data_IF_197096201422
#
_entry.id   IF_197096201422
#
_cell.length_a   1.000
_cell.length_b   1.000
_cell.length_c   1.000
_cell.angle_alpha   90.00
_cell.angle_beta   90.00
_cell.angle_gamma   90.00
#
_symmetry.space_group_name_H-M   'P 1'
#
loop_
_entity.id
_entity.type
_entity.pdbx_description
1 polymer ?
#
# COMPACT_ATOMS: atom_id res chain seq x y z
N UNK A 1 -18.95 27.88 18.73
CA UNK A 1 -18.08 26.64 19.87
C UNK A 1 -18.17 25.34 19.54
N UNK A 2 -17.69 24.98 19.13
CA UNK A 2 -17.33 23.37 19.36
C UNK A 2 -16.39 23.13 20.19
N UNK A 3 -17.07 22.49 21.17
CA UNK A 3 -15.95 22.12 22.58
C UNK A 3 -15.92 20.44 22.03
N UNK A 4 -14.21 19.70 21.46
CA UNK A 4 -13.69 18.93 21.58
C UNK A 4 -13.44 18.15 23.41
N UNK A 5 -14.70 17.51 23.83
CA UNK A 5 -14.29 16.82 24.56
C UNK A 5 -14.14 15.43 24.45
N UNK A 6 -13.05 14.96 24.09
CA UNK A 6 -12.38 13.33 24.12
C UNK A 6 -12.05 13.38 25.24
N UNK A 7 -13.18 12.08 25.96
CA UNK A 7 -13.57 11.52 26.96
C UNK A 7 -11.98 10.16 26.74
N UNK A 8 -11.15 10.02 26.99
CA UNK A 8 -10.43 8.68 26.85
C UNK A 8 -10.81 7.82 27.78
N UNK A 9 -11.75 6.70 27.38
CA UNK A 9 -11.49 5.25 27.79
C UNK A 9 -12.81 4.80 27.29
N UNK A 10 -12.05 3.40 26.93
CA UNK A 10 -12.59 1.95 26.47
C UNK A 10 -13.90 1.76 25.41
N UNK A 11 -13.35 1.22 24.75
CA UNK A 11 -14.34 0.74 23.66
C UNK A 11 -14.55 1.45 23.06
N UNK A 12 -14.40 2.10 21.38
CA UNK A 12 -14.82 3.20 20.43
C UNK A 12 -16.32 2.73 20.36
N UNK A 13 -16.79 3.85 21.01
CA UNK A 13 -18.25 4.31 20.78
C UNK A 13 -17.98 5.26 19.84
N UNK A 14 -18.00 5.39 18.53
CA UNK A 14 -17.90 6.31 17.61
C UNK A 14 -19.41 7.04 17.39
N UNK A 15 -19.13 7.85 18.70
CA UNK A 15 -20.49 8.59 18.73
C UNK A 15 -19.76 10.33 18.85
N UNK A 16 -20.27 11.21 17.93
CA UNK A 16 -19.87 12.16 17.91
C UNK A 16 -21.25 13.18 18.45
N UNK A 17 -21.19 13.75 19.34
CA UNK A 17 -22.04 14.79 19.91
C UNK A 17 -21.93 16.21 19.33
N UNK A 18 -22.50 16.27 18.91
CA UNK A 18 -22.69 18.02 18.08
C UNK A 18 -23.61 19.03 18.70
N UNK A 19 -23.58 20.15 18.95
CA UNK A 19 -24.71 21.23 19.80
C UNK A 19 -24.31 22.64 19.42
N UNK A 20 -25.53 23.11 19.06
CA UNK A 20 -25.86 24.62 17.94
C UNK A 20 -26.48 25.34 18.53
N UNK A 21 -26.08 26.49 19.58
CA UNK A 21 -26.92 27.22 19.77
C UNK A 21 -27.55 28.48 18.99
N UNK A 22 -28.79 28.81 18.48
CA UNK A 22 -29.49 29.28 17.61
C UNK A 22 -30.66 30.13 18.39
N UNK A 23 -31.34 30.58 17.67
CA UNK A 23 -32.29 31.62 18.31
C UNK A 23 -33.29 31.14 17.70
N UNK A 24 -33.08 30.88 16.63
CA UNK A 24 -34.26 30.04 15.68
C UNK A 24 -33.71 28.08 15.43
N UNK A 25 -34.74 27.55 16.23
CA UNK A 25 -34.47 25.77 16.55
C UNK A 25 -34.51 24.89 15.08
N UNK A 26 -35.31 25.62 14.24
CA UNK A 26 -35.56 25.04 13.07
C UNK A 26 -34.19 25.13 12.37
N UNK A 27 -33.91 26.47 11.95
CA UNK A 27 -32.73 27.25 11.62
C UNK A 27 -31.09 26.14 12.09
N UNK A 28 -31.34 25.77 13.41
CA UNK A 28 -29.65 24.95 14.11
C UNK A 28 -30.13 23.62 13.82
N UNK A 29 -31.10 22.95 13.29
CA UNK A 29 -31.91 21.31 13.42
C UNK A 29 -31.18 21.71 11.77
N UNK A 30 -31.81 22.47 10.53
CA UNK A 30 -31.59 22.32 9.27
C UNK A 30 -29.67 22.36 8.96
N UNK A 31 -29.13 23.44 9.45
CA UNK A 31 -27.70 23.24 9.82
C UNK A 31 -27.13 21.90 9.92
N UNK A 32 -27.34 21.35 10.91
CA UNK A 32 -26.48 20.54 11.97
C UNK A 32 -27.12 19.26 10.67
N UNK A 33 -28.43 18.97 10.59
CA UNK A 33 -28.74 18.07 9.32
C UNK A 33 -27.84 18.09 7.67
N UNK A 34 -27.71 19.28 7.76
CA UNK A 34 -26.81 19.56 6.16
C UNK A 34 -25.21 19.52 6.62
N UNK A 35 -24.67 19.83 7.57
CA UNK A 35 -23.28 19.16 8.11
C UNK A 35 -23.30 17.63 7.86
N UNK A 36 -24.12 17.21 8.66
CA UNK A 36 -24.09 16.13 8.27
C UNK A 36 -23.98 15.19 7.15
N UNK A 37 -24.64 15.73 6.03
CA UNK A 37 -24.55 15.50 4.48
C UNK A 37 -23.57 15.39 4.44
N UNK A 38 -22.74 16.44 4.39
CA UNK A 38 -21.64 17.38 3.54
C UNK A 38 -20.80 16.30 4.52
N UNK A 39 -20.64 15.89 5.54
CA UNK A 39 -19.27 15.14 6.05
C UNK A 39 -19.48 13.54 5.94
N UNK A 40 -20.63 12.93 5.36
CA UNK A 40 -20.49 11.65 5.01
C UNK A 40 -20.62 11.68 3.70
N UNK A 41 -21.02 12.64 2.87
CA UNK A 41 -20.46 12.71 1.46
C UNK A 41 -18.87 13.08 0.99
N UNK A 42 -18.28 14.16 1.73
CA UNK A 42 -16.88 14.24 1.97
C UNK A 42 -16.03 12.61 2.19
N UNK A 43 -16.61 12.09 3.35
CA UNK A 43 -15.98 10.82 3.40
C UNK A 43 -16.15 10.05 2.40
N UNK A 44 -17.36 9.33 1.95
CA UNK A 44 -17.03 8.88 0.35
C UNK A 44 -16.52 9.27 -0.66
N UNK A 45 -16.35 10.95 -0.83
CA UNK A 45 -15.41 11.40 -1.99
C UNK A 45 -14.04 10.85 -1.55
N UNK A 46 -13.60 11.00 -0.37
CA UNK A 46 -12.42 10.51 -0.17
C UNK A 46 -11.90 9.38 -0.06
N UNK A 47 -12.87 8.51 0.37
CA UNK A 47 -12.38 6.97 -0.12
C UNK A 47 -12.51 6.57 -1.47
N UNK A 48 -13.47 6.78 -2.32
CA UNK A 48 -13.36 7.15 -3.79
C UNK A 48 -12.00 7.59 -4.18
N UNK A 49 -11.55 8.70 -3.98
CA UNK A 49 -10.42 9.00 -4.76
C UNK A 49 -8.96 8.37 -4.50
N UNK A 50 -8.85 7.73 -2.73
CA UNK A 50 -8.07 6.57 -2.79
C UNK A 50 -8.27 5.34 -3.80
N UNK A 51 -9.77 4.96 -3.49
CA UNK A 51 -10.17 3.65 -4.46
C UNK A 51 -9.35 3.49 -6.02
N UNK A 52 -10.28 4.88 -6.58
CA UNK A 52 -9.77 5.24 -7.94
C UNK A 52 -7.98 4.99 -7.66
N UNK A 53 -6.97 5.12 -7.08
CA UNK A 53 -5.89 5.61 -7.54
C UNK A 53 -5.83 4.49 -7.52
N UNK A 54 -5.56 3.07 -6.36
CA UNK A 54 -5.76 1.89 -5.81
C UNK A 54 -5.89 1.00 -6.78
N UNK A 55 -6.47 1.42 -7.70
CA UNK A 55 -7.33 0.56 -8.98
C UNK A 55 -6.56 0.63 -9.92
N UNK A 56 -6.10 1.94 -10.15
CA UNK A 56 -5.26 1.94 -11.26
C UNK A 56 -3.53 1.54 -11.03
N UNK A 57 -3.64 1.38 -9.91
CA UNK A 57 -1.88 1.02 -9.27
C UNK A 57 -2.59 -0.52 -9.74
N UNK A 58 -3.04 -0.83 -9.81
CA UNK A 58 -3.52 -2.48 -9.31
C UNK A 58 -3.56 -2.73 -10.79
N UNK A 59 -4.28 -2.21 -11.46
CA UNK A 59 -4.26 -2.65 -13.20
C UNK A 59 -3.13 -2.70 -13.72
N UNK A 60 -2.05 -1.31 -13.55
CA UNK A 60 -0.51 -1.33 -14.19
C UNK A 60 0.00 -2.64 -13.52
N UNK A 61 -0.13 -2.54 -12.66
CA UNK A 61 0.50 -4.18 -11.80
C UNK A 61 0.52 -5.13 -12.75
N UNK A 62 -1.10 -5.48 -12.87
CA UNK A 62 -1.15 -6.66 -13.20
C UNK A 62 -0.99 -6.85 -15.09
N UNK A 63 -1.30 -6.06 -15.51
CA UNK A 63 -0.41 -5.57 -17.10
C UNK A 63 1.12 -6.10 -16.96
N UNK A 64 1.78 -5.56 -15.92
CA UNK A 64 3.38 -5.56 -15.63
C UNK A 64 3.51 -7.36 -15.23
N UNK A 65 2.87 -7.66 -14.42
CA UNK A 65 2.96 -9.56 -14.06
C UNK A 65 2.32 -10.06 -15.21
N UNK A 66 1.49 -10.03 -15.71
CA UNK A 66 1.10 -10.63 -17.25
C UNK A 66 2.22 -10.37 -18.10
N UNK A 67 2.76 -9.52 -18.38
CA UNK A 67 4.04 -9.08 -19.27
C UNK A 67 5.12 -10.15 -19.10
N UNK A 68 5.54 -10.02 -17.70
CA UNK A 68 6.61 -11.20 -17.30
C UNK A 68 6.37 -12.63 -17.30
N UNK A 69 4.98 -12.92 -16.91
CA UNK A 69 4.45 -14.06 -16.78
C UNK A 69 4.52 -14.82 -18.09
N UNK A 70 4.37 -14.45 -19.27
CA UNK A 70 4.22 -14.78 -20.55
C UNK A 70 6.01 -15.01 -21.34
N UNK A 71 6.92 -13.53 -20.74
CA UNK A 71 8.11 -13.86 -20.93
C UNK A 71 8.61 -15.64 -20.09
N UNK A 72 8.27 -15.66 -19.08
CA UNK A 72 8.36 -16.53 -17.85
C UNK A 72 8.41 -17.76 -18.78
N UNK A 73 6.80 -18.08 -19.22
CA UNK A 73 6.27 -19.58 -19.81
C UNK A 73 6.67 -19.88 -20.70
N UNK A 74 7.37 -18.45 -21.82
CA UNK A 74 8.49 -18.92 -23.16
C UNK A 74 9.71 -19.32 -22.70
N UNK A 75 10.43 -18.88 -21.76
CA UNK A 75 11.47 -19.62 -21.00
C UNK A 75 11.16 -20.44 -20.80
N UNK A 76 10.21 -21.10 -19.40
CA UNK A 76 10.31 -22.43 -18.78
C UNK A 76 10.09 -23.74 -20.47
N UNK A 77 9.08 -23.14 -21.37
CA UNK A 77 8.89 -24.17 -22.55
C UNK A 77 10.16 -24.60 -23.33
N UNK A 78 11.15 -22.84 -23.45
CA UNK A 78 12.35 -23.56 -24.06
C UNK A 78 13.23 -24.37 -23.14
N UNK A 79 12.89 -24.24 -21.95
CA UNK A 79 14.03 -24.90 -20.85
C UNK A 79 13.66 -26.51 -20.95
N UNK A 80 12.28 -26.88 -21.04
CA UNK A 80 11.81 -28.28 -21.08
C UNK A 80 12.21 -29.04 -22.45
N UNK A 81 12.18 -28.46 -23.58
CA UNK A 81 12.57 -28.62 -24.58
C UNK A 81 13.25 -28.98 -24.95
N UNK A 82 14.70 -28.07 -23.95
CA UNK A 82 15.97 -28.25 -24.30
C UNK A 82 16.64 -29.99 -23.27
N UNK A 83 16.18 -29.57 -21.78
CA UNK A 83 16.38 -30.47 -20.83
C UNK A 83 15.68 -31.70 -20.91
N UNK A 84 15.29 -32.68 -21.70
CA UNK A 84 14.29 -33.69 -21.80
C UNK A 84 14.05 -33.98 -20.14
N UNK A 85 13.21 -33.56 -19.40
CA UNK A 85 13.03 -33.98 -18.18
C UNK A 85 12.71 -35.38 -17.62
N UNK A 86 13.57 -36.15 -17.49
CA UNK A 86 13.51 -37.35 -16.74
C UNK A 86 13.16 -37.13 -15.54
N UNK A 87 11.71 -37.37 -15.37
CA UNK A 87 10.62 -38.05 -14.35
C UNK A 87 12.00 -38.25 -13.00
N UNK A 88 12.55 -37.45 -12.07
CA UNK A 88 13.28 -37.75 -11.32
C UNK A 88 11.84 -38.71 -9.92
N UNK A 89 11.95 -40.15 -9.78
CA UNK A 89 10.83 -40.37 -8.78
C UNK A 89 11.97 -40.31 -7.41
N UNK A 90 10.88 -39.60 -6.77
CA UNK A 90 11.44 -38.50 -5.27
C UNK A 90 11.02 -39.91 -3.86
N UNK A 91 11.52 -40.38 -3.53
CA UNK A 91 11.76 -40.83 -2.39
C UNK A 91 11.88 -39.94 -0.89
N UNK A 92 11.47 -39.00 -1.78
CA UNK A 92 11.69 -38.20 0.06
C UNK A 92 10.19 -36.89 0.32
N UNK A 93 9.24 -37.40 0.98
CA UNK A 93 8.63 -36.80 0.86
C UNK A 93 8.78 -35.54 2.39
N UNK A 94 9.39 -35.82 3.23
CA UNK A 94 9.90 -34.88 4.12
C UNK A 94 10.94 -33.18 3.30
N UNK A 95 11.77 -33.94 2.74
CA UNK A 95 12.91 -33.16 1.46
C UNK A 95 11.92 -32.55 1.00
N UNK A 96 10.75 -32.47 0.06
CA UNK A 96 9.72 -32.32 -0.98
C UNK A 96 8.89 -31.08 0.17
N UNK A 97 8.71 -31.31 1.31
CA UNK A 97 7.93 -30.58 1.73
C UNK A 97 8.92 -29.33 2.85
N UNK A 98 10.15 -29.65 2.63
CA UNK A 98 10.68 -28.61 3.39
C UNK A 98 11.15 -27.41 2.22
N UNK A 99 11.34 -28.10 1.20
CA UNK A 99 12.05 -27.11 -0.08
C UNK A 99 11.09 -26.31 -0.38
N UNK A 100 10.14 -27.07 -0.34
CA UNK A 100 8.22 -25.83 -0.70
C UNK A 100 8.19 -24.87 0.00
N UNK A 101 8.74 -25.46 1.42
CA UNK A 101 8.84 -24.04 2.22
C UNK A 101 9.70 -22.82 2.12
N UNK A 102 10.79 -23.38 2.00
CA UNK A 102 11.73 -22.34 1.04
C UNK A 102 11.38 -21.56 -0.04
N UNK A 103 10.77 -21.69 -1.21
CA UNK A 103 10.58 -21.38 -2.27
C UNK A 103 9.44 -21.05 -1.98
N UNK A 104 8.17 -21.27 -1.22
CA UNK A 104 7.49 -20.00 -0.33
C UNK A 104 7.72 -18.97 0.20
N UNK A 105 8.35 -18.85 0.64
CA UNK A 105 9.38 -17.92 1.45
C UNK A 105 9.90 -16.85 0.38
N UNK A 106 10.98 -17.50 -0.45
CA UNK A 106 11.82 -16.93 -1.41
C UNK A 106 10.65 -15.73 -2.15
N UNK A 107 9.43 -16.66 -2.89
CA UNK A 107 8.43 -16.19 -3.44
C UNK A 107 7.62 -14.97 -2.68
N UNK A 108 7.28 -15.19 -1.28
CA UNK A 108 6.51 -14.25 -0.58
C UNK A 108 7.61 -12.46 -0.20
N UNK A 109 8.89 -12.73 -0.32
CA UNK A 109 9.86 -11.67 -0.37
C UNK A 109 9.76 -11.41 -1.55
N UNK A 110 9.76 -11.86 -2.88
CA UNK A 110 9.87 -11.33 -3.91
C UNK A 110 8.99 -10.79 -4.52
N UNK A 111 7.78 -11.43 -4.27
CA UNK A 111 6.53 -10.56 -4.11
C UNK A 111 6.42 -9.09 -3.69
N UNK A 112 6.93 -9.23 -2.31
CA UNK A 112 6.83 -8.09 -1.58
C UNK A 112 8.11 -6.92 -2.00
N UNK A 113 8.62 -6.96 -2.34
CA UNK A 113 9.70 -6.23 -3.27
C UNK A 113 9.49 -5.74 -4.44
N UNK A 114 8.84 -6.62 -5.24
CA UNK A 114 8.00 -6.38 -6.42
C UNK A 114 6.93 -5.17 -6.00
N UNK A 115 5.63 -5.30 -5.06
CA UNK A 115 5.09 -4.85 -4.75
C UNK A 115 5.53 -3.12 -4.26
N UNK A 116 6.72 -3.03 -3.35
CA UNK A 116 7.57 -2.02 -3.09
C UNK A 116 8.30 -0.97 -4.35
N UNK A 117 8.74 -1.63 -5.13
CA UNK A 117 9.23 -0.93 -5.79
C UNK A 117 8.40 -0.16 -6.88
N UNK A 118 7.11 -1.28 -7.09
CA UNK A 118 6.25 -0.74 -7.93
C UNK A 118 5.82 0.47 -7.58
N UNK A 119 5.33 0.45 -6.07
CA UNK A 119 4.69 2.10 -5.58
C UNK A 119 5.68 3.00 -5.03
N UNK A 120 7.15 2.91 -5.26
CA UNK A 120 7.99 3.82 -5.14
C UNK A 120 7.63 4.37 -7.04
N UNK A 121 7.88 3.62 -8.04
CA UNK A 121 7.73 3.92 -8.92
C UNK A 121 6.11 5.00 -9.64
N UNK A 122 5.52 4.21 -8.68
CA UNK A 122 4.21 5.04 -9.10
C UNK A 122 4.23 6.53 -7.92
N UNK A 123 4.60 6.36 -7.12
CA UNK A 123 4.52 8.07 -6.53
C UNK A 123 5.65 8.70 -6.94
N UNK A 124 6.68 8.24 -7.72
CA UNK A 124 7.46 9.27 -8.86
C UNK A 124 6.90 9.47 -9.96
N UNK A 125 6.00 9.17 -10.52
CA UNK A 125 5.19 9.70 -11.92
C UNK A 125 4.97 10.84 -11.35
N UNK A 126 5.45 12.07 -11.84
CA UNK A 126 5.03 13.73 -12.20
C UNK A 126 3.48 13.24 -12.36
N UNK A 127 2.45 12.93 -12.66
CA UNK A 127 1.02 13.09 -12.52
C UNK A 127 0.24 12.47 -11.11
N UNK A 128 1.18 11.84 -10.38
CA UNK A 128 1.06 11.68 -9.45
C UNK A 128 1.62 12.13 -7.97
N UNK A 129 2.39 13.06 -8.27
CA UNK A 129 2.76 14.14 -6.88
C UNK A 129 2.05 14.73 -6.43
N UNK A 130 1.53 15.34 -5.37
CA UNK A 130 1.18 15.31 -4.25
C UNK A 130 -0.51 15.08 -4.13
N UNK A 131 -0.24 13.70 -5.18
CA UNK A 131 -1.66 12.95 -5.01
C UNK A 131 -1.38 11.69 -4.12
N UNK A 132 -3.07 11.14 -3.84
CA UNK A 132 -3.21 10.15 -2.79
C UNK A 132 -2.12 9.01 -3.49
N UNK A 133 -1.79 8.07 -2.39
CA UNK A 133 -1.49 6.95 -2.80
C UNK A 133 -2.12 5.79 -2.55
N UNK A 134 -1.62 4.59 -3.33
CA UNK A 134 -2.66 3.27 -3.48
C UNK A 134 -2.25 3.16 -1.55
N UNK A 135 -3.38 2.50 -1.16
CA UNK A 135 -3.33 1.93 -0.13
C UNK A 135 -4.30 0.41 0.34
N UNK A 136 -3.86 -0.29 1.37
CA UNK A 136 -4.85 -1.84 1.10
C UNK A 136 -3.89 -2.94 0.33
N UNK A 137 -3.10 -2.20 -0.72
CA UNK A 137 -2.20 -2.80 -1.76
C UNK A 137 -1.07 -4.59 -1.25
N UNK A 138 -1.66 -4.70 -0.31
CA UNK A 138 -0.78 -5.87 0.24
C UNK A 138 0.77 -5.61 1.23
N UNK A 139 0.62 -4.90 1.06
CA UNK A 139 2.09 -4.68 1.74
C UNK A 139 1.77 -4.81 3.09
N UNK A 140 3.33 -5.67 3.40
CA UNK A 140 3.27 -6.04 5.14
C UNK A 140 4.30 -5.10 6.17
N UNK A 141 4.68 -4.14 5.72
CA UNK A 141 5.66 -3.09 6.03
C UNK A 141 4.44 -1.95 6.97
N UNK A 142 3.64 -2.47 8.04
CA UNK A 142 3.33 -1.31 9.13
C UNK A 142 3.78 -0.02 9.13
N UNK A 143 5.13 -0.34 9.62
CA UNK A 143 5.87 1.26 9.19
C UNK A 143 5.57 2.40 8.15
N UNK A 144 5.69 1.93 6.87
CA UNK A 144 5.27 2.40 5.18
C UNK A 144 3.55 2.40 5.53
N UNK A 145 3.12 1.64 5.99
CA UNK A 145 1.36 2.12 5.28
C UNK A 145 0.88 2.92 6.58
N UNK A 146 0.93 2.96 7.47
CA UNK A 146 1.05 3.85 8.39
C UNK A 146 1.59 5.34 7.78
N UNK A 147 2.77 5.70 7.50
CA UNK A 147 3.16 6.79 6.66
C UNK A 147 2.23 6.97 5.31
N UNK A 148 2.11 6.26 4.82
CA UNK A 148 1.01 6.53 3.87
C UNK A 148 -0.08 6.87 3.84
N UNK A 149 -0.70 6.17 4.84
CA UNK A 149 -2.10 6.68 5.33
C UNK A 149 -2.46 8.20 5.98
N UNK A 150 -1.29 8.57 6.65
CA UNK A 150 -0.91 9.89 6.79
C UNK A 150 -1.04 10.93 5.75
N UNK A 151 0.29 10.35 4.47
CA UNK A 151 0.48 11.12 3.78
C UNK A 151 -1.09 11.47 2.79
N UNK A 152 -1.95 10.21 2.61
CA UNK A 152 -3.38 10.32 2.17
C UNK A 152 -4.08 11.22 3.11
N UNK A 153 -4.10 11.78 4.39
CA UNK A 153 -5.11 12.59 4.73
C UNK A 153 -4.26 13.86 4.73
N UNK A 154 -2.95 14.14 4.52
CA UNK A 154 -2.93 15.47 4.10
C UNK A 154 -2.97 15.78 2.35
N UNK A 155 -2.92 14.84 1.64
CA UNK A 155 -3.25 14.85 0.29
C UNK A 155 -4.78 15.47 -0.12
N UNK A 156 -5.48 14.57 0.91
CA UNK A 156 -6.82 14.95 0.35
C UNK A 156 -7.19 16.23 0.87
N UNK A 157 -6.52 16.74 1.91
CA UNK A 157 -7.08 18.03 2.36
C UNK A 157 -6.49 19.00 1.27
N UNK A 158 -5.37 18.81 1.15
CA UNK A 158 -4.65 19.36 -0.18
C UNK A 158 -5.67 19.78 -1.34
N UNK A 159 -5.81 18.42 -1.97
CA UNK A 159 -6.53 18.65 -3.11
C UNK A 159 -8.41 19.11 -2.70
N UNK A 160 -9.08 19.40 -1.43
CA UNK A 160 -10.09 19.49 -1.13
C UNK A 160 -10.04 21.47 -0.98
N UNK A 161 -8.57 22.03 -0.71
CA UNK A 161 -8.59 23.22 -0.31
C UNK A 161 -8.73 23.79 -1.79
N UNK A 162 -8.00 22.86 -2.55
CA UNK A 162 -7.32 23.42 -4.19
C UNK A 162 -9.12 23.79 -5.21
N UNK A 163 -10.17 23.15 -4.75
CA UNK A 163 -11.61 23.56 -4.92
C UNK A 163 -11.50 24.87 -5.06
N UNK A 164 -11.37 25.68 -3.68
CA UNK A 164 -11.84 26.95 -3.65
C UNK A 164 -10.65 28.07 -3.46
N UNK A 165 -9.38 27.54 -3.18
CA UNK A 165 -8.00 28.33 -3.40
C UNK A 165 -6.95 28.20 -4.40
N UNK A 166 -6.13 28.90 -4.64
CA UNK A 166 -4.81 28.81 -5.46
C UNK A 166 -4.05 27.97 -5.16
N UNK A 167 -3.30 27.43 -6.24
CA UNK A 167 -2.01 26.53 -5.73
C UNK A 167 -0.78 27.70 -4.85
N UNK A 168 -0.92 29.14 -5.11
CA UNK A 168 -0.07 29.59 -4.45
C UNK A 168 -0.55 30.53 -2.63
N UNK A 169 -1.91 29.95 -2.40
CA UNK A 169 -2.46 30.37 -1.20
C UNK A 169 -1.21 29.22 -0.13
N UNK A 170 -1.00 30.36 0.83
CA UNK A 170 -0.18 30.27 1.98
C UNK A 170 -0.52 28.51 2.88
N UNK A 171 -1.77 28.42 2.55
CA UNK A 171 -1.84 26.80 3.57
C UNK A 171 -1.54 25.98 2.26
N UNK A 172 -2.03 26.16 1.35
CA UNK A 172 -1.43 25.22 0.16
C UNK A 172 -0.20 24.96 0.30
N UNK A 173 0.61 25.97 -0.21
CA UNK A 173 1.57 25.76 0.02
C UNK A 173 2.82 25.15 1.07
N UNK A 174 1.71 25.24 2.42
CA UNK A 174 2.30 24.94 3.60
C UNK A 174 1.84 23.41 3.14
N UNK A 175 0.70 22.39 3.45
CA UNK A 175 0.58 21.02 3.08
C UNK A 175 1.35 20.73 1.59
N UNK A 176 1.76 21.17 0.66
CA UNK A 176 2.17 20.69 -0.47
C UNK A 176 3.99 21.05 -0.08
N UNK A 177 4.49 21.79 1.07
CA UNK A 177 5.88 21.45 1.53
C UNK A 177 5.77 20.21 2.31
N UNK A 178 4.60 20.01 3.60
CA UNK A 178 4.36 18.78 4.41
C UNK A 178 4.14 17.80 3.32
N UNK A 179 3.58 17.80 2.40
CA UNK A 179 3.40 16.05 1.66
C UNK A 179 5.30 15.69 1.10
N UNK A 180 5.57 17.15 0.36
CA UNK A 180 7.06 16.71 -0.36
C UNK A 180 7.87 16.07 1.38
N UNK A 181 7.74 16.63 2.55
CA UNK A 181 8.85 15.81 3.46
C UNK A 181 8.45 14.11 3.75
N UNK A 182 6.97 14.25 3.59
CA UNK A 182 6.33 13.03 4.10
C UNK A 182 6.81 12.11 2.82
N UNK A 183 6.54 12.38 1.81
CA UNK A 183 6.99 11.27 0.66
C UNK A 183 8.13 11.18 0.67
N UNK A 184 9.61 11.87 1.03
CA UNK A 184 10.77 11.45 1.55
C UNK A 184 11.11 10.80 2.29
N UNK A 185 10.44 11.17 3.64
CA UNK A 185 10.08 9.66 4.88
C UNK A 185 9.08 8.28 4.22
N UNK A 186 8.17 8.42 3.51
CA UNK A 186 7.68 7.30 2.65
C UNK A 186 8.83 6.57 1.93
N UNK A 187 9.71 7.27 1.05
CA UNK A 187 10.35 6.64 0.10
C UNK A 187 11.64 6.11 0.74
N UNK A 188 12.22 6.53 1.60
CA UNK A 188 13.05 5.99 2.55
C UNK A 188 12.35 5.19 3.87
N UNK A 189 11.08 4.75 4.27
CA UNK A 189 10.83 3.54 4.73
C UNK A 189 10.69 2.31 3.57
N UNK A 190 10.49 2.78 2.35
CA UNK A 190 10.03 1.80 1.91
C UNK A 190 11.22 1.16 1.42
N UNK A 191 12.03 1.77 0.84
CA UNK A 191 13.93 1.75 0.74
C UNK A 191 14.00 0.50 1.71
N UNK A 192 13.90 1.15 3.44
CA UNK A 192 15.01 0.40 4.25
C UNK A 192 13.78 -1.21 4.52
N UNK A 193 12.39 -1.31 4.56
CA UNK A 193 11.42 -2.15 4.01
C UNK A 193 12.23 -3.50 2.90
N UNK A 194 12.48 -2.91 1.80
CA UNK A 194 13.12 -3.51 0.85
C UNK A 194 14.32 -4.12 0.97
N UNK A 195 15.44 -3.47 1.67
CA UNK A 195 16.40 -3.80 1.74
C UNK A 195 16.11 -4.96 2.94
N UNK A 196 15.43 -5.08 4.01
CA UNK A 196 15.34 -6.13 5.19
C UNK A 196 14.52 -7.16 4.22
N UNK A 197 13.85 -7.37 3.40
CA UNK A 197 13.14 -8.00 2.44
C UNK A 197 14.17 -8.88 1.70
N UNK A 198 15.45 -8.53 1.09
CA UNK A 198 16.72 -8.59 -0.05
C UNK A 198 17.67 -9.86 1.01
N UNK A 199 17.87 -8.76 2.56
CA UNK A 199 18.55 -9.87 3.66
C UNK A 199 17.78 -11.10 3.83
N UNK A 200 16.65 -11.31 3.84
CA UNK A 200 15.50 -12.14 4.30
C UNK A 200 15.75 -13.03 3.04
N UNK A 201 15.53 -12.43 1.87
CA UNK A 201 15.67 -13.29 1.05
C UNK A 201 16.61 -14.39 0.62
N UNK A 202 18.17 -13.17 0.80
CA UNK A 202 19.29 -14.04 0.75
C UNK A 202 19.89 -14.83 1.29
N UNK A 203 19.11 -14.87 2.77
CA UNK A 203 19.63 -15.57 3.87
C UNK A 203 18.78 -17.01 3.32
N UNK A 204 17.63 -17.12 3.22
CA UNK A 204 16.64 -18.29 2.69
C UNK A 204 17.54 -18.65 1.74
N UNK A 205 17.48 -17.84 0.74
CA UNK A 205 18.12 -18.49 -0.69
C UNK A 205 19.57 -19.59 -0.35
N UNK A 206 20.13 -18.82 0.62
CA UNK A 206 21.44 -20.06 1.02
C UNK A 206 20.55 -20.65 1.86
N UNK A 207 20.18 -20.86 2.44
CA UNK A 207 19.84 -22.01 3.46
C UNK A 207 18.92 -23.22 2.25
N UNK A 208 18.46 -22.73 1.24
CA UNK A 208 17.89 -23.57 0.39
C UNK A 208 18.96 -24.59 -0.15
N UNK A 209 19.96 -23.32 -0.77
CA UNK A 209 20.93 -23.83 -1.50
C UNK A 209 22.18 -25.32 -0.63
N UNK A 210 22.01 -24.93 0.61
CA UNK A 210 22.78 -25.76 1.71
C UNK A 210 21.92 -26.84 1.28
N UNK A 211 20.44 -27.10 1.79
CA UNK A 211 19.75 -27.88 1.94
C UNK A 211 19.25 -28.99 0.56
N UNK A 212 19.29 -27.82 -0.49
CA UNK A 212 19.19 -28.58 -1.87
C UNK A 212 20.49 -29.73 -2.24
N UNK A 213 21.77 -29.03 -1.64
CA UNK A 213 23.26 -29.57 -1.84
C UNK A 213 23.05 -30.99 -1.41
N UNK A 214 22.61 -31.17 0.30
CA UNK A 214 22.35 -32.20 1.21
C UNK A 214 21.43 -33.41 0.70
N UNK A 215 20.12 -33.33 0.13
CA UNK A 215 19.28 -33.88 -0.56
C UNK A 215 20.08 -34.64 -2.10
N UNK A 216 20.63 -33.55 -2.63
CA UNK A 216 21.34 -34.49 -3.57
C UNK A 216 22.42 -35.64 -3.35
N UNK A 217 22.59 -35.44 -2.24
CA UNK A 217 24.17 -36.69 -1.83
C UNK A 217 23.40 -37.68 -1.24
N UNK A 218 22.44 -37.70 -0.68
CA UNK A 218 21.54 -38.91 -0.58
C UNK A 218 21.19 -39.52 -1.50
#
# INVERSE_FOLDING_TARGET
AVKDEAAYESKASTTLNMQLNDKNIQRGIDYLRQLVICYNRQANEDKNEIAIRTEAFVNDRLEKINSELNSTEGQLENYKKRNRLVELKVDAKESVTNLSSYEQKLNEAATQISLINSLIQFAERPGNKYQVLPSNIGLRDEASISLINDYNKVALERNRLLRTASESSPVVEELTSQLKDMNSSIRMALSQAKRNLEIQRNAVASQYGQYNQEVSRT
#
